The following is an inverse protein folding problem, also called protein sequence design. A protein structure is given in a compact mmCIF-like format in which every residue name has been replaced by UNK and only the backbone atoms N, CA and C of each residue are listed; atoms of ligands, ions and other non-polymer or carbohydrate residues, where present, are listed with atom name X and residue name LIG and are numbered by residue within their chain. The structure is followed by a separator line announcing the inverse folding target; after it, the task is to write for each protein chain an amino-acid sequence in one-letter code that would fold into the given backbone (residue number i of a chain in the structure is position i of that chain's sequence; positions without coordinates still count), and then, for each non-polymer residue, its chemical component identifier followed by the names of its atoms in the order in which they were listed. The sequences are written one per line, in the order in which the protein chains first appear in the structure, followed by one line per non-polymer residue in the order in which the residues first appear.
data_IF_721626929201
#
_entry.id   IF_721626929201
#
_cell.length_a   1.000
_cell.length_b   1.000
_cell.length_c   1.000
_cell.angle_alpha   90.00
_cell.angle_beta   90.00
_cell.angle_gamma   90.00
#
_symmetry.space_group_name_H-M   'P 1'
#
loop_
_entity.id
_entity.type
_entity.pdbx_description
1 polymer ?
#
# COMPACT_ATOMS: atom_id res chain seq x y z
N UNK A 1 -0.94 -1.90 12.14
CA UNK A 1 -1.04 -0.60 11.29
C UNK A 1 -1.16 -0.72 9.66
N UNK A 2 -2.09 -0.17 9.48
CA UNK A 2 -2.19 0.18 7.78
C UNK A 2 -2.23 1.40 7.32
N UNK A 3 -1.30 1.17 6.16
CA UNK A 3 -1.76 2.60 5.08
C UNK A 3 -2.77 2.50 4.07
N UNK A 4 -3.49 3.39 3.73
CA UNK A 4 -4.33 3.63 2.36
C UNK A 4 -3.79 4.68 1.65
N UNK A 5 -3.09 4.60 0.80
CA UNK A 5 -2.48 4.84 -0.36
C UNK A 5 -3.76 5.14 -1.63
N UNK A 6 -4.06 6.20 -1.94
CA UNK A 6 -5.29 6.23 -2.80
C UNK A 6 -3.91 7.22 -4.30
N UNK A 7 -3.73 6.24 -5.17
CA UNK A 7 -3.25 6.71 -6.39
C UNK A 7 -3.96 6.80 -7.96
N UNK A 8 -3.89 7.52 -8.69
CA UNK A 8 -4.49 8.00 -9.79
C UNK A 8 -3.40 7.45 -10.62
N UNK A 9 -3.83 6.78 -11.54
CA UNK A 9 -3.07 6.03 -12.46
C UNK A 9 -3.70 6.46 -13.86
N UNK A 10 -2.92 6.94 -14.81
CA UNK A 10 -3.51 7.06 -16.20
C UNK A 10 -3.12 5.81 -17.07
N UNK A 11 -4.53 5.16 -17.96
CA UNK A 11 -4.77 4.12 -18.43
C UNK A 11 -3.15 3.60 -19.11
N UNK A 12 -2.16 4.56 -19.71
CA UNK A 12 -1.21 3.73 -20.45
C UNK A 12 -0.13 3.50 -19.81
N UNK A 13 -0.44 3.86 -18.17
CA UNK A 13 0.62 3.24 -17.21
C UNK A 13 -0.12 2.08 -16.49
N UNK A 14 -1.52 2.04 -16.24
CA UNK A 14 -2.11 1.02 -15.79
C UNK A 14 -1.29 -0.41 -15.78
N UNK A 15 -1.08 -1.53 -16.74
CA UNK A 15 -0.60 -2.25 -17.32
C UNK A 15 0.74 -2.65 -16.38
N UNK A 16 1.67 -1.34 -16.46
CA UNK A 16 3.00 -1.32 -15.91
C UNK A 16 2.60 -0.86 -14.47
N UNK A 17 1.97 -0.42 -13.78
CA UNK A 17 1.78 0.13 -12.37
C UNK A 17 1.02 -1.61 -12.04
N UNK A 18 0.28 -2.08 -12.45
CA UNK A 18 -0.10 -3.56 -11.81
C UNK A 18 0.78 -4.43 -11.58
N UNK A 19 2.08 -4.34 -12.95
CA UNK A 19 2.94 -5.49 -12.88
C UNK A 19 3.80 -5.22 -11.75
N UNK A 20 4.29 -3.83 -11.80
CA UNK A 20 5.47 -3.67 -10.79
C UNK A 20 4.74 -3.89 -9.46
N UNK A 21 3.39 -3.06 -8.96
CA UNK A 21 2.70 -3.36 -7.56
C UNK A 21 2.98 -5.14 -7.19
N UNK A 22 2.20 -5.98 -8.37
CA UNK A 22 2.89 -7.39 -7.65
C UNK A 22 3.78 -7.84 -7.43
N UNK A 23 4.87 -7.67 -8.05
CA UNK A 23 6.58 -7.37 -7.56
C UNK A 23 6.57 -7.36 -6.65
N UNK A 24 6.08 -5.83 -6.27
CA UNK A 24 6.34 -5.20 -4.80
C UNK A 24 5.87 -6.48 -3.70
N UNK A 25 4.49 -6.69 -4.11
CA UNK A 25 3.88 -7.36 -3.04
C UNK A 25 4.44 -8.89 -2.66
N UNK A 26 5.17 -9.34 -3.51
CA UNK A 26 6.26 -10.86 -3.56
C UNK A 26 7.20 -10.60 -2.49
N UNK A 27 7.63 -9.62 -2.41
CA UNK A 27 8.74 -8.87 -1.31
C UNK A 27 7.80 -8.71 0.31
N UNK A 28 6.67 -7.72 0.33
CA UNK A 28 5.60 -7.55 0.90
C UNK A 28 5.44 -8.77 2.32
N UNK A 29 4.91 -9.87 1.25
CA UNK A 29 4.91 -10.90 1.53
C UNK A 29 5.51 -11.78 2.20
N UNK A 30 6.79 -11.67 2.00
CA UNK A 30 7.88 -12.66 2.58
C UNK A 30 8.60 -11.63 4.04
N UNK A 31 7.95 -10.29 4.37
CA UNK A 31 7.76 -9.58 5.51
C UNK A 31 7.16 -10.24 6.50
N UNK A 32 5.93 -10.44 5.93
CA UNK A 32 4.53 -10.74 6.75
C UNK A 32 3.86 -8.95 6.33
N UNK A 33 4.08 -8.38 5.56
CA UNK A 33 3.17 -7.49 5.34
C UNK A 33 1.92 -8.54 4.05
N UNK A 34 1.13 -7.21 4.26
CA UNK A 34 0.03 -7.68 3.30
C UNK A 34 -0.88 -6.55 2.92
N UNK A 35 -0.48 -6.50 0.95
CA UNK A 35 -0.86 -5.24 0.66
C UNK A 35 -2.05 -5.88 -0.95
N UNK A 36 -2.93 -4.83 -0.75
CA UNK A 36 -4.21 -5.33 -1.94
C UNK A 36 -4.52 -3.84 -1.99
N UNK A 37 -5.36 -4.26 -3.44
CA UNK A 37 -5.90 -2.82 -4.73
C UNK A 37 -7.25 -2.71 -4.46
N UNK A 38 -7.73 -2.16 -4.68
CA UNK A 38 -8.94 -1.63 -4.86
C UNK A 38 -9.25 -0.40 -5.98
N UNK A 39 -10.01 -0.67 -7.02
CA UNK A 39 -10.44 0.20 -8.00
C UNK A 39 -11.62 0.83 -7.32
N UNK A 40 -11.48 2.32 -7.77
CA UNK A 40 -12.91 3.12 -7.84
C UNK A 40 -14.38 2.86 -8.58
N UNK A 41 -15.04 2.36 -7.83
CA UNK A 41 -15.91 1.80 -8.61
C UNK A 41 -16.86 2.91 -10.13
N UNK A 42 -16.68 4.29 -9.75
CA UNK A 42 -16.96 5.00 -10.83
C UNK A 42 -15.71 5.60 -11.45
N UNK A 43 -14.43 5.60 -11.12
CA UNK A 43 -13.58 6.42 -11.92
C UNK A 43 -12.17 5.07 -11.68
N UNK A 44 -12.35 4.96 -13.35
CA UNK A 44 -11.20 3.59 -13.06
C UNK A 44 -10.22 4.04 -12.96
N UNK A 45 -9.24 5.17 -13.22
CA UNK A 45 -7.95 5.48 -13.29
C UNK A 45 -7.95 5.21 -11.33
N UNK A 46 -8.39 5.81 -10.58
CA UNK A 46 -8.49 5.78 -9.31
C UNK A 46 -8.55 4.73 -8.34
N UNK A 47 -7.28 4.49 -7.77
CA UNK A 47 -6.77 2.80 -6.92
C UNK A 47 -6.84 3.40 -5.61
N UNK A 48 -6.90 2.73 -4.39
CA UNK A 48 -6.83 2.54 -3.45
C UNK A 48 -5.61 1.60 -2.65
N UNK A 49 -4.43 1.43 -2.61
CA UNK A 49 -3.54 0.52 -2.20
C UNK A 49 -3.37 0.79 -0.83
N UNK A 50 -3.88 -0.96 -0.10
CA UNK A 50 -3.73 -0.56 1.08
C UNK A 50 -2.22 -1.85 1.46
N UNK A 51 -1.77 -1.18 2.89
CA UNK A 51 -1.27 -2.06 3.29
C UNK A 51 -0.94 -2.21 4.66
N UNK A 52 -0.67 -3.79 4.98
CA UNK A 52 -1.01 -4.09 6.62
C UNK A 52 0.35 -4.34 7.16
N UNK A 53 0.37 -4.35 8.32
CA UNK A 53 1.98 -4.67 9.24
C UNK A 53 1.25 -4.63 10.57
N UNK A 54 2.23 -5.32 11.51
CA UNK A 54 1.28 -6.02 12.91
C UNK A 54 1.70 -4.53 13.54
N UNK A 55 3.11 -3.94 13.29
CA UNK A 55 3.50 -3.23 14.23
C UNK A 55 3.98 -1.46 13.31
N UNK A 56 3.74 -0.51 13.87
CA UNK A 56 4.50 0.45 13.29
C UNK A 56 6.06 0.43 12.60
N UNK A 57 6.63 0.07 13.32
CA UNK A 57 7.90 -0.50 13.23
C UNK A 57 8.29 -1.17 12.17
N UNK A 58 7.11 -2.34 11.87
CA UNK A 58 7.39 -3.18 11.11
C UNK A 58 7.47 -2.59 9.73
N UNK A 59 6.47 -1.77 9.69
CA UNK A 59 5.67 -0.64 8.83
C UNK A 59 6.92 -0.16 7.79
N UNK A 60 7.69 1.04 9.11
CA UNK A 60 8.39 1.54 8.95
C UNK A 60 9.67 1.31 8.17
N UNK A 61 10.02 -0.23 8.69
CA UNK A 61 11.96 -0.67 8.86
C UNK A 61 11.98 -1.06 6.93
N UNK A 62 12.50 0.64 6.82
CA UNK A 62 13.22 0.88 5.78
C UNK A 62 14.96 -0.05 4.97
N UNK A 63 15.24 0.13 6.69
CA UNK A 63 16.58 -0.79 6.96
C UNK A 63 16.34 -2.30 6.29
N UNK A 64 15.36 -2.83 6.50
CA UNK A 64 15.21 -3.98 5.73
C UNK A 64 14.61 -4.65 4.51
N UNK A 65 14.47 -2.99 3.51
CA UNK A 65 13.74 -3.18 2.38
C UNK A 65 15.29 -3.32 1.35
N UNK A 66 14.85 -4.22 0.22
CA UNK A 66 16.03 -4.87 -0.70
C UNK A 66 16.16 -3.56 -1.68
N UNK A 67 17.38 -3.46 -2.13
CA UNK A 67 17.44 -2.34 -3.10
C UNK A 67 16.16 -2.30 -4.24
N UNK A 68 16.16 -3.80 -4.63
CA UNK A 68 15.20 -3.74 -5.80
C UNK A 68 13.39 -3.24 -5.69
N UNK A 69 13.65 -3.57 -3.75
CA UNK A 69 11.91 -3.01 -3.57
C UNK A 69 11.93 -1.34 -3.36
N UNK A 70 13.02 -0.86 -3.23
CA UNK A 70 12.98 0.79 -2.92
C UNK A 70 12.75 0.89 -4.62
N UNK A 71 13.37 -0.22 -5.91
CA UNK A 71 13.25 0.69 -7.06
C UNK A 71 12.06 0.21 -7.52
N UNK A 72 11.45 -0.61 -7.05
CA UNK A 72 9.86 -0.68 -7.49
C UNK A 72 8.84 0.36 -6.82
N UNK A 73 9.22 0.60 -5.08
CA UNK A 73 8.45 1.69 -4.94
C UNK A 73 8.62 3.29 -5.52
N UNK A 74 9.98 3.30 -6.30
CA UNK A 74 10.10 4.67 -6.87
C UNK A 74 8.95 4.58 -8.71
N UNK A 75 9.66 3.22 -9.34
CA UNK A 75 8.77 3.01 -10.17
C UNK A 75 7.49 3.80 -10.15
N UNK A 76 6.59 2.78 -9.28
CA UNK A 76 5.26 3.16 -8.85
C UNK A 76 4.56 4.56 -8.81
N UNK A 77 5.81 5.01 -7.96
CA UNK A 77 5.58 6.64 -7.91
C UNK A 77 5.47 7.56 -8.89
N UNK A 78 6.58 6.71 -9.99
CA UNK A 78 6.54 7.64 -11.36
C UNK A 78 5.46 6.81 -12.07
N UNK A 79 4.72 5.92 -12.19
CA UNK A 79 3.46 5.77 -12.55
C UNK A 79 2.22 6.18 -12.44
N UNK A 80 2.06 6.92 -11.60
CA UNK A 80 1.00 7.33 -11.10
C UNK A 80 1.13 8.65 -9.84
N UNK A 81 0.09 9.31 -9.43
CA UNK A 81 -0.24 10.46 -8.82
C UNK A 81 -1.01 9.89 -7.07
N UNK A 82 -0.15 10.05 -6.45
CA UNK A 82 -0.76 9.24 -5.23
C UNK A 82 -1.50 11.20 -4.04
N UNK A 83 -1.81 10.78 -3.52
CA UNK A 83 -2.32 11.52 -2.62
C UNK A 83 -1.31 12.35 -1.32
N UNK A 84 -1.67 13.05 -1.37
CA UNK A 84 -0.74 14.17 0.07
C UNK A 84 -0.76 13.05 1.49
N UNK A 85 -1.88 12.51 1.65
CA UNK A 85 -2.19 11.56 2.98
C UNK A 85 -1.57 9.89 2.70
N UNK A 86 -1.22 9.83 1.39
CA UNK A 86 -1.13 8.15 1.22
C UNK A 86 -0.05 7.47 2.33
N UNK A 87 1.05 8.59 2.96
CA UNK A 87 1.54 7.43 4.13
C UNK A 87 1.00 7.62 5.21
N UNK A 88 -0.13 8.01 5.47
CA UNK A 88 -0.74 7.87 6.62
C UNK A 88 -0.64 6.60 7.20
N UNK A 89 -0.54 6.51 8.98
CA UNK A 89 -0.71 5.15 9.29
C UNK A 89 -1.97 5.55 9.77
N UNK A 90 -2.62 4.42 10.32
CA UNK A 90 -4.26 3.76 10.76
C UNK A 90 -4.07 2.70 11.27
N UNK A 91 -4.35 3.00 12.60
CA UNK A 91 -4.58 1.73 13.76
C UNK A 91 -5.95 1.77 13.64
N UNK A 92 -6.22 -0.37 13.96
CA UNK A 92 -7.57 -0.23 14.14
C UNK A 92 -8.49 -0.14 15.40
N UNK A 93 -9.59 0.22 14.87
CA UNK A 93 -10.14 0.49 16.69
C UNK A 93 -11.06 -0.66 17.02
N UNK A 94 -11.08 -1.27 17.85
CA UNK A 94 -12.07 -1.94 18.24
C UNK A 94 -13.24 -1.63 18.02
N UNK A 95 -14.40 -1.78 17.14
CA UNK A 95 -15.75 -2.16 17.74
C UNK A 95 -16.51 -3.12 18.54
N UNK A 96 -15.80 -3.88 19.28
CA UNK A 96 -16.63 -4.95 20.14
C UNK A 96 -16.99 -4.50 21.64
N UNK A 97 -18.36 -4.68 21.84
CA UNK A 97 -18.88 -3.87 22.92
C UNK A 97 -17.53 -4.46 24.27
N UNK A 98 -17.67 -3.03 24.95
CA UNK A 98 -16.92 -3.18 25.63
C UNK A 98 -16.97 -4.51 27.21
N UNK A 99 -16.65 -5.12 27.67
CA UNK A 99 -16.39 -6.16 28.53
C UNK A 99 -16.74 -5.96 30.07
N UNK A 100 -17.69 -6.07 30.47
CA UNK A 100 -18.05 -5.57 31.91
C UNK A 100 -16.64 -6.41 32.84
N UNK A 101 -15.86 -5.17 33.34
CA UNK A 101 -15.30 -6.75 34.38
C UNK A 101 -16.11 -6.77 35.89
#
# INVERSE_FOLDING_TARGET
MLTAARVRVPPTNEADYLATLRELCQFAEARGQRIWLFRNAKDPQLFTEFSESQTEMSHRAQASRLPEEIKLERRLQSLGTYAPDAWELWSEVSLAAPTEA
#
